data_IF_146218000569
#
_entry.id   IF_146218000569
#
_cell.length_a   1.000
_cell.length_b   1.000
_cell.length_c   1.000
_cell.angle_alpha   90.00
_cell.angle_beta   90.00
_cell.angle_gamma   90.00
#
_symmetry.space_group_name_H-M   'P 1'
#
loop_
_entity.id
_entity.type
_entity.pdbx_description
1 polymer ?
#
# COMPACT_ATOMS: atom_id res chain seq x y z
N UNK A 1 -15.78 25.81 20.45
CA UNK A 1 -14.59 25.60 19.41
C UNK A 1 -13.44 27.11 19.81
N UNK A 2 -12.42 26.73 19.86
CA UNK A 2 -11.11 27.98 19.92
C UNK A 2 -10.56 27.96 19.87
N UNK A 3 -9.53 28.63 19.44
CA UNK A 3 -8.33 28.55 18.51
C UNK A 3 -7.17 29.01 18.88
N UNK A 4 -6.54 28.70 19.10
CA UNK A 4 -4.27 29.51 20.05
C UNK A 4 -4.51 30.64 19.40
N UNK A 5 -4.11 31.70 20.03
CA UNK A 5 -3.89 32.46 19.34
C UNK A 5 -2.48 33.38 19.39
N UNK A 6 -2.28 33.21 21.04
CA UNK A 6 -0.54 33.37 21.53
C UNK A 6 -0.45 32.36 22.33
N UNK A 7 0.84 32.06 22.57
CA UNK A 7 1.45 31.09 23.51
C UNK A 7 2.86 31.67 23.85
N UNK A 8 3.12 31.56 25.03
CA UNK A 8 4.13 32.20 26.06
C UNK A 8 4.50 31.01 26.62
N UNK A 9 6.12 31.14 27.38
CA UNK A 9 6.44 30.57 28.00
C UNK A 9 5.88 29.65 29.25
N UNK A 10 4.73 29.75 29.57
CA UNK A 10 3.80 29.07 31.01
C UNK A 10 2.75 29.28 30.02
N UNK A 11 1.62 29.86 29.40
CA UNK A 11 0.69 29.71 29.07
C UNK A 11 0.10 30.12 27.88
N UNK A 12 -0.56 29.26 27.11
CA UNK A 12 -1.66 29.05 26.01
C UNK A 12 -2.99 30.10 26.18
N UNK A 13 -2.95 30.86 25.01
CA UNK A 13 -4.50 31.99 25.30
C UNK A 13 -5.14 31.45 23.80
N UNK A 14 -6.38 31.21 24.19
CA UNK A 14 -7.11 30.49 23.12
C UNK A 14 -8.41 31.72 22.65
N UNK A 15 -8.96 31.50 21.49
CA UNK A 15 -10.32 32.76 21.12
C UNK A 15 -10.80 32.11 20.58
N UNK A 16 -12.35 32.59 20.73
CA UNK A 16 -12.88 31.34 20.39
C UNK A 16 -13.73 31.85 18.63
N UNK A 17 -13.83 30.70 17.61
CA UNK A 17 -13.44 30.74 16.28
C UNK A 17 -14.79 31.34 15.55
N UNK A 18 -16.42 32.01 16.33
CA UNK A 18 -17.45 32.26 15.82
C UNK A 18 -17.14 33.87 15.63
N UNK A 19 -17.43 34.11 14.05
CA UNK A 19 -17.44 35.64 14.01
C UNK A 19 -18.14 36.72 15.22
N UNK A 20 -17.98 37.74 15.49
CA UNK A 20 -18.66 38.11 17.14
C UNK A 20 -18.85 37.76 18.09
N UNK A 21 -18.03 36.68 18.62
CA UNK A 21 -17.21 36.40 19.64
C UNK A 21 -16.09 36.44 20.61
N UNK A 22 -16.42 37.50 21.83
CA UNK A 22 -14.84 37.77 22.12
C UNK A 22 -14.82 36.84 23.25
N UNK A 23 -15.31 35.81 23.49
CA UNK A 23 -14.62 34.58 24.56
C UNK A 23 -13.62 33.88 24.66
N UNK A 24 -12.62 34.17 25.68
CA UNK A 24 -11.27 33.48 25.53
C UNK A 24 -10.97 33.07 26.60
N UNK A 25 -10.12 31.94 26.61
CA UNK A 25 -9.70 30.61 27.67
C UNK A 25 -8.16 30.56 27.34
N UNK A 26 -7.75 31.19 28.85
CA UNK A 26 -6.13 30.87 28.95
C UNK A 26 -5.92 29.74 29.79
N UNK A 27 -4.93 28.80 28.80
CA UNK A 27 -4.49 27.48 29.80
C UNK A 27 -3.50 27.17 30.14
N UNK A 28 -3.05 26.37 31.20
CA UNK A 28 -1.21 26.08 31.13
C UNK A 28 -0.83 25.62 30.29
N UNK A 29 0.27 25.62 30.56
CA UNK A 29 1.22 24.96 29.25
C UNK A 29 1.32 23.71 29.29
N UNK A 30 1.92 22.94 30.29
CA UNK A 30 2.14 21.63 30.63
C UNK A 30 0.71 20.75 30.92
N UNK A 31 -0.12 21.50 31.71
CA UNK A 31 -1.17 20.78 32.46
C UNK A 31 -2.47 20.54 31.17
N UNK A 32 -2.44 22.03 30.11
CA UNK A 32 -3.58 22.34 29.69
C UNK A 32 -4.75 22.49 30.72
N UNK A 33 -3.97 22.57 31.87
CA UNK A 33 -5.60 23.07 33.07
C UNK A 33 -6.01 24.73 32.74
N UNK A 34 -7.37 24.93 33.16
CA UNK A 34 -7.86 26.36 32.56
C UNK A 34 -7.64 27.26 33.34
N UNK A 35 -6.60 28.00 33.05
CA UNK A 35 -6.55 29.18 34.38
C UNK A 35 -7.51 30.14 34.46
N UNK A 36 -7.89 30.64 33.51
CA UNK A 36 -9.18 31.51 33.21
C UNK A 36 -9.95 31.97 31.83
N UNK A 37 -10.98 31.72 32.64
CA UNK A 37 -12.26 31.58 30.99
C UNK A 37 -13.08 32.37 31.12
N UNK A 38 -13.51 33.16 29.70
CA UNK A 38 -14.88 34.28 29.47
C UNK A 38 -15.69 32.88 29.46
N UNK A 39 -16.89 32.56 30.26
CA UNK A 39 -18.08 31.61 30.07
C UNK A 39 -19.12 32.09 29.45
N UNK A 40 -19.14 33.69 29.32
CA UNK A 40 -20.20 34.50 28.76
C UNK A 40 -20.29 34.18 27.24
N UNK A 41 -21.34 33.65 26.58
CA UNK A 41 -21.11 33.35 25.07
C UNK A 41 -22.70 34.05 24.56
N UNK A 42 -22.17 35.00 23.47
CA UNK A 42 -23.83 35.53 23.14
C UNK A 42 -24.41 34.94 22.10
N UNK A 43 -23.92 32.66 22.59
CA UNK A 43 -24.64 32.16 21.22
C UNK A 43 -24.47 30.80 21.65
N UNK A 44 -25.29 29.73 21.56
CA UNK A 44 -25.39 28.64 21.83
C UNK A 44 -24.35 27.64 20.89
N UNK A 45 -24.36 26.33 22.14
CA UNK A 45 -23.31 25.44 21.54
C UNK A 45 -23.53 24.90 19.96
N UNK A 46 -22.92 24.85 18.78
CA UNK A 46 -23.31 24.32 17.70
C UNK A 46 -22.49 22.90 17.81
N UNK A 47 -23.65 22.11 18.18
CA UNK A 47 -23.44 20.09 18.36
C UNK A 47 -22.96 19.78 17.17
N UNK A 48 -23.50 19.73 16.05
CA UNK A 48 -23.10 19.42 14.60
C UNK A 48 -21.29 19.90 14.64
N UNK A 49 -21.51 21.37 14.70
CA UNK A 49 -19.83 21.51 14.19
C UNK A 49 -18.74 21.00 15.49
N UNK A 50 -19.41 20.81 16.78
CA UNK A 50 -18.38 20.14 17.74
C UNK A 50 -18.18 18.90 17.62
N UNK A 51 -18.97 18.26 17.75
CA UNK A 51 -19.16 16.70 16.84
C UNK A 51 -18.46 16.45 15.44
N UNK A 52 -18.22 16.96 14.57
CA UNK A 52 -17.61 16.73 13.66
C UNK A 52 -16.20 17.13 13.99
N UNK A 53 -15.90 18.32 14.50
CA UNK A 53 -14.58 18.46 14.61
C UNK A 53 -14.06 17.60 15.61
N UNK A 54 -14.56 16.96 16.50
CA UNK A 54 -14.19 15.58 17.78
C UNK A 54 -13.66 14.68 17.06
N UNK A 55 -14.87 13.85 16.04
CA UNK A 55 -14.86 12.86 15.05
C UNK A 55 -13.47 13.26 14.13
N UNK A 56 -13.49 14.50 13.50
CA UNK A 56 -12.47 14.74 12.67
C UNK A 56 -11.25 14.13 13.38
N UNK A 57 -10.55 14.69 14.48
CA UNK A 57 -9.64 14.95 14.95
C UNK A 57 -9.25 13.80 15.60
N UNK A 58 -10.13 12.54 15.47
CA UNK A 58 -10.02 10.80 16.32
C UNK A 58 -9.73 10.41 14.88
N UNK A 59 -10.31 10.93 14.20
CA UNK A 59 -10.00 9.97 12.55
C UNK A 59 -8.19 10.46 12.34
N UNK A 60 -8.38 11.57 12.28
CA UNK A 60 -6.57 12.45 12.04
C UNK A 60 -5.81 11.10 12.51
N UNK A 61 -6.18 11.78 13.96
CA UNK A 61 -5.10 10.71 14.94
C UNK A 61 -5.15 9.31 14.58
N UNK A 62 -6.00 8.54 14.67
CA UNK A 62 -5.80 7.19 13.94
C UNK A 62 -5.31 6.65 12.68
N UNK A 63 -5.40 7.51 11.55
CA UNK A 63 -4.94 7.42 10.71
C UNK A 63 -3.43 7.56 9.93
N UNK A 64 -3.40 8.55 11.24
CA UNK A 64 -1.42 8.72 11.49
C UNK A 64 -1.10 7.49 12.10
N UNK A 65 -1.23 6.75 13.15
CA UNK A 65 -0.60 6.07 14.17
C UNK A 65 -0.86 4.50 13.17
N UNK A 66 -2.27 4.47 12.81
CA UNK A 66 -2.41 3.31 11.47
C UNK A 66 -2.44 3.49 10.61
N UNK A 67 -1.47 3.41 9.09
CA UNK A 67 -2.02 3.85 8.10
C UNK A 67 -2.21 2.55 7.07
N UNK A 68 -2.14 1.27 7.94
CA UNK A 68 -2.64 0.61 7.18
C UNK A 68 -3.79 -0.16 7.48
N UNK A 69 -4.68 0.55 8.26
CA UNK A 69 -6.03 0.65 8.66
C UNK A 69 -7.06 1.12 7.08
N UNK A 70 -8.05 0.46 6.60
CA UNK A 70 -8.62 0.92 5.89
C UNK A 70 -9.46 2.30 5.96
N UNK A 71 -9.27 3.48 5.56
CA UNK A 71 -10.35 4.50 6.00
C UNK A 71 -11.49 4.45 6.44
N UNK A 72 -12.38 3.69 5.88
CA UNK A 72 -13.57 3.39 6.12
C UNK A 72 -13.79 2.63 7.18
N UNK A 73 -13.11 2.06 8.16
CA UNK A 73 -12.81 1.27 8.64
C UNK A 73 -12.74 2.04 10.17
N UNK A 74 -11.26 3.17 9.90
CA UNK A 74 -11.07 3.84 10.98
C UNK A 74 -12.78 5.10 10.98
N UNK A 75 -13.01 5.38 9.75
CA UNK A 75 -14.17 6.26 10.49
C UNK A 75 -15.68 5.62 11.04
N UNK A 76 -15.80 4.67 10.81
CA UNK A 76 -16.73 3.64 11.59
C UNK A 76 -16.23 3.54 13.13
N UNK A 77 -15.21 3.08 13.09
CA UNK A 77 -14.97 2.95 14.06
C UNK A 77 -14.81 4.08 15.27
N UNK A 78 -14.15 5.39 14.94
CA UNK A 78 -14.26 6.18 15.61
C UNK A 78 -15.65 7.21 15.77
N UNK A 79 -16.49 6.73 14.69
CA UNK A 79 -17.88 7.46 14.92
C UNK A 79 -18.88 6.70 16.28
N UNK A 80 -18.36 5.22 16.02
CA UNK A 80 -18.70 4.29 17.09
C UNK A 80 -18.70 5.01 18.75
N UNK A 81 -17.46 5.66 18.97
CA UNK A 81 -16.85 6.05 20.23
C UNK A 81 -17.18 7.74 20.72
N UNK A 82 -17.65 7.95 19.56
CA UNK A 82 -18.10 9.66 20.24
C UNK A 82 -19.31 9.99 19.31
N UNK A 83 -20.35 10.56 20.22
CA UNK A 83 -21.82 11.33 19.24
C UNK A 83 -21.91 12.05 18.12
N UNK A 84 -22.30 11.76 17.62
CA UNK A 84 -22.28 11.83 15.98
C UNK A 84 -23.93 12.08 15.74
N UNK A 85 -24.37 12.31 16.74
CA UNK A 85 -26.49 12.53 16.00
C UNK A 85 -26.16 13.20 15.26
N UNK A 86 -26.11 14.58 15.72
CA UNK A 86 -25.91 16.22 14.79
C UNK A 86 -25.01 15.76 13.46
N UNK A 87 -24.10 14.75 13.36
CA UNK A 87 -23.15 15.09 12.16
C UNK A 87 -23.68 14.81 11.05
N UNK A 88 -23.71 15.52 9.80
CA UNK A 88 -24.28 15.59 8.55
C UNK A 88 -23.26 14.52 7.65
N UNK A 89 -23.71 14.00 6.32
CA UNK A 89 -22.77 13.61 5.80
C UNK A 89 -22.26 14.45 5.12
N UNK A 90 -22.30 15.51 4.85
CA UNK A 90 -21.39 16.84 4.67
C UNK A 90 -20.36 16.75 4.83
N UNK A 91 -20.62 16.94 6.30
CA UNK A 91 -19.28 17.03 7.64
C UNK A 91 -18.41 15.46 7.95
N UNK A 92 -19.16 14.56 7.29
CA UNK A 92 -18.29 13.39 7.10
C UNK A 92 -17.98 13.24 6.02
N UNK A 93 -18.13 14.25 4.53
CA UNK A 93 -16.84 13.76 3.60
C UNK A 93 -16.21 14.81 3.79
N UNK A 94 -15.87 16.00 4.75
CA UNK A 94 -15.21 16.95 5.15
C UNK A 94 -14.35 15.58 6.05
N UNK A 95 -14.47 15.12 7.21
CA UNK A 95 -13.77 14.38 7.59
C UNK A 95 -13.07 13.29 7.18
N UNK A 96 -13.94 12.84 5.48
CA UNK A 96 -13.04 12.15 4.97
C UNK A 96 -11.69 12.53 4.19
N UNK A 97 -12.13 13.49 3.50
CA UNK A 97 -10.89 14.63 3.20
C UNK A 97 -9.98 15.10 3.93
N UNK A 98 -10.19 15.26 5.25
CA UNK A 98 -9.11 15.42 6.17
C UNK A 98 -8.48 14.67 6.83
N UNK A 99 -8.41 13.17 6.72
CA UNK A 99 -8.11 12.18 7.20
C UNK A 99 -7.09 11.76 5.82
N UNK A 100 -7.58 11.82 4.49
CA UNK A 100 -6.67 11.70 3.51
C UNK A 100 -5.61 12.62 3.05
N UNK A 101 -6.12 14.16 3.27
CA UNK A 101 -4.87 15.27 3.28
C UNK A 101 -4.02 14.63 4.75
N UNK A 102 -4.10 14.46 5.87
CA UNK A 102 -3.21 14.03 7.03
C UNK A 102 -2.78 12.51 6.67
N UNK A 103 -2.60 11.49 6.01
CA UNK A 103 -2.23 10.06 5.38
C UNK A 103 -0.97 10.51 4.50
N UNK A 104 -1.45 11.57 3.45
CA UNK A 104 -0.69 12.00 2.60
C UNK A 104 0.92 12.85 3.04
N UNK A 105 0.56 13.22 4.38
CA UNK A 105 1.65 13.95 4.86
C UNK A 105 2.84 12.81 5.10
N UNK A 106 2.57 11.92 5.35
CA UNK A 106 3.66 10.58 5.80
C UNK A 106 3.90 9.89 4.67
N UNK A 107 2.38 9.60 3.75
CA UNK A 107 3.29 8.66 2.22
C UNK A 107 4.26 9.37 1.53
N UNK A 108 4.85 8.53 0.92
CA UNK A 108 6.03 9.30 -0.17
C UNK A 108 5.15 10.10 -1.18
N UNK A 109 5.80 10.73 -1.69
CA UNK A 109 5.10 11.61 -2.90
C UNK A 109 5.11 10.20 -4.13
N UNK A 110 4.30 10.24 -4.95
CA UNK A 110 4.01 9.45 -5.63
C UNK A 110 5.78 9.59 -6.50
N UNK A 111 6.10 8.33 -7.03
CA UNK A 111 7.30 8.55 -8.37
C UNK A 111 6.46 9.36 -9.27
N UNK A 112 7.64 10.00 -10.21
CA UNK A 112 7.29 10.87 -11.14
C UNK A 112 8.27 10.05 -12.42
N UNK A 113 9.10 9.19 -12.26
CA UNK A 113 10.09 8.71 -12.76
C UNK A 113 10.19 7.07 -12.44
N UNK A 114 10.82 6.20 -13.68
CA UNK A 114 11.11 5.17 -13.76
C UNK A 114 11.75 4.62 -12.34
N UNK A 115 13.00 5.93 -12.12
CA UNK A 115 14.17 5.41 -11.99
C UNK A 115 13.58 6.02 -9.98
N UNK A 116 12.78 6.72 -9.96
CA UNK A 116 12.03 7.06 -8.66
C UNK A 116 11.59 6.36 -8.53
N UNK A 117 10.49 5.37 -9.18
CA UNK A 117 9.68 4.41 -8.35
C UNK A 117 10.44 3.19 -8.39
N UNK A 118 11.79 2.45 -9.13
CA UNK A 118 12.37 1.85 -8.42
C UNK A 118 13.04 1.99 -7.05
N UNK A 119 13.91 3.28 -6.96
CA UNK A 119 13.90 3.70 -5.94
C UNK A 119 13.25 3.96 -4.58
N UNK A 120 12.13 4.07 -5.24
CA UNK A 120 10.92 3.78 -4.24
C UNK A 120 10.74 2.38 -3.48
N UNK A 121 11.32 1.27 -4.32
CA UNK A 121 10.83 -0.08 -3.84
C UNK A 121 12.02 -1.12 -2.80
N UNK A 122 12.98 0.04 -3.10
CA UNK A 122 14.40 -0.32 -2.68
C UNK A 122 14.05 0.20 -1.05
N UNK A 123 14.10 -1.13 0.11
CA UNK A 123 14.13 -0.92 1.05
C UNK A 123 13.04 -0.68 1.54
N UNK A 124 11.63 -0.68 1.26
CA UNK A 124 10.94 -1.09 1.34
C UNK A 124 10.24 -2.37 3.05
N UNK A 125 10.23 -2.17 3.67
CA UNK A 125 10.41 -3.04 4.90
C UNK A 125 8.73 -3.59 5.34
N UNK A 126 8.97 -4.60 5.36
CA UNK A 126 6.95 -5.21 5.81
C UNK A 126 6.78 -4.37 6.98
N UNK A 127 5.21 -3.55 6.50
CA UNK A 127 4.89 -3.22 7.49
C UNK A 127 4.11 -3.78 9.05
N UNK A 128 4.53 -5.13 8.61
CA UNK A 128 3.83 -6.07 9.78
C UNK A 128 4.67 -7.00 9.67
N UNK A 129 5.14 -7.41 11.27
CA UNK A 129 6.31 -8.40 11.43
C UNK A 129 6.23 -9.74 10.87
N UNK A 130 4.83 -10.11 10.18
CA UNK A 130 4.03 -11.42 9.70
C UNK A 130 4.33 -11.26 8.17
N UNK A 131 4.86 -9.98 7.42
CA UNK A 131 4.62 -10.28 6.05
C UNK A 131 5.85 -10.42 5.34
N UNK A 132 6.38 -11.91 5.08
CA UNK A 132 7.40 -12.17 4.68
C UNK A 132 7.67 -12.42 2.68
N UNK A 133 7.56 -10.98 2.60
CA UNK A 133 7.92 -10.65 1.57
C UNK A 133 9.36 -9.59 1.11
N UNK A 134 10.43 -10.47 0.56
CA UNK A 134 11.27 -9.27 -0.09
C UNK A 134 10.88 -8.34 -1.30
N UNK A 135 11.59 -7.73 -1.49
CA UNK A 135 11.51 -6.96 -2.77
C UNK A 135 12.36 -6.79 -3.38
N UNK A 136 13.31 -7.16 -4.16
CA UNK A 136 14.51 -7.02 -4.30
C UNK A 136 14.83 -5.70 -5.67
N UNK A 137 15.53 -5.14 -6.20
CA UNK A 137 15.99 -4.19 -7.51
C UNK A 137 17.17 -3.94 -7.78
N UNK A 138 17.45 -4.75 -9.06
CA UNK A 138 18.60 -5.01 -9.69
C UNK A 138 18.79 -5.08 -11.22
N UNK A 139 19.78 -4.02 -11.13
CA UNK A 139 19.80 -3.77 -12.87
C UNK A 139 18.76 -3.33 -13.67
N UNK A 140 17.74 -2.47 -13.30
CA UNK A 140 16.33 -1.73 -13.68
C UNK A 140 15.36 -2.76 -13.89
N UNK A 141 15.29 -4.00 -13.19
CA UNK A 141 14.39 -4.93 -12.62
C UNK A 141 13.97 -4.95 -10.87
N UNK A 142 12.68 -5.44 -11.24
CA UNK A 142 12.34 -5.20 -9.48
C UNK A 142 11.75 -6.46 -9.48
N UNK A 143 11.53 -6.89 -8.05
CA UNK A 143 10.91 -8.68 -8.00
C UNK A 143 10.55 -8.46 -6.75
N UNK A 144 9.30 -9.42 -6.33
CA UNK A 144 9.06 -9.31 -4.79
C UNK A 144 8.87 -11.20 -4.64
N UNK A 145 9.06 -11.57 -3.59
CA UNK A 145 9.08 -13.05 -3.28
C UNK A 145 8.63 -13.66 -1.68
N UNK A 146 8.64 -14.49 -1.00
CA UNK A 146 8.58 -15.05 0.38
C UNK A 146 9.95 -16.31 0.15
N UNK A 147 10.96 -16.23 0.83
CA UNK A 147 11.27 -17.60 1.13
C UNK A 147 11.00 -18.35 0.87
N UNK A 148 9.74 -19.22 1.64
CA UNK A 148 9.04 -19.78 1.56
C UNK A 148 8.00 -20.19 0.46
N UNK A 149 7.74 -19.55 -0.60
CA UNK A 149 7.33 -19.60 -1.48
C UNK A 149 8.38 -19.82 -2.66
N UNK A 150 9.12 -19.61 -2.35
CA UNK A 150 10.87 -19.71 -3.74
C UNK A 150 10.93 -21.18 -3.23
N UNK A 151 11.18 -21.79 -2.02
CA UNK A 151 11.11 -23.04 -1.29
C UNK A 151 10.10 -24.07 -1.79
N UNK A 152 9.09 -23.86 -1.70
CA UNK A 152 7.69 -24.46 -2.28
C UNK A 152 7.97 -24.87 -4.19
N UNK A 153 8.45 -23.89 -4.86
CA UNK A 153 9.31 -24.66 -6.38
C UNK A 153 9.66 -25.75 -5.88
N UNK A 154 10.79 -26.67 -4.68
CA UNK A 154 11.07 -27.84 -4.69
C UNK A 154 10.20 -28.79 -4.97
N UNK A 155 8.79 -28.92 -4.96
CA UNK A 155 7.63 -29.98 -4.29
C UNK A 155 6.55 -29.50 -4.89
N UNK A 156 7.17 -28.30 -6.67
CA UNK A 156 6.16 -28.61 -7.47
C UNK A 156 6.40 -29.19 -8.57
N UNK A 157 5.70 -29.71 -9.49
CA UNK A 157 6.00 -30.16 -11.08
C UNK A 157 5.71 -29.06 -11.66
N UNK A 158 4.74 -27.86 -11.71
CA UNK A 158 3.73 -27.31 -12.48
C UNK A 158 4.25 -26.44 -12.29
N UNK A 159 4.53 -25.46 -12.87
CA UNK A 159 4.56 -23.55 -13.07
C UNK A 159 3.80 -23.51 -14.09
N UNK A 160 3.42 -21.99 -13.68
CA UNK A 160 2.49 -21.21 -14.31
C UNK A 160 3.24 -19.47 -14.40
N UNK A 161 3.17 -19.23 -15.62
CA UNK A 161 3.60 -17.89 -16.16
C UNK A 161 2.15 -17.09 -16.85
N UNK A 162 1.99 -15.51 -16.12
CA UNK A 162 1.37 -14.65 -16.31
C UNK A 162 1.41 -13.51 -16.28
N UNK A 163 0.77 -12.56 -17.15
CA UNK A 163 1.16 -11.07 -17.54
C UNK A 163 0.35 -10.58 -17.27
N UNK A 164 0.28 -9.44 -16.21
CA UNK A 164 -1.36 -8.29 -15.81
C UNK A 164 -0.26 -6.70 -16.53
N UNK A 165 -1.72 -7.03 -17.36
CA UNK A 165 -1.06 -5.16 -17.81
C UNK A 165 -1.84 -3.84 -16.92
N UNK A 166 -3.10 -4.19 -16.93
CA UNK A 166 -4.21 -3.12 -16.37
C UNK A 166 -4.08 -3.16 -14.95
N UNK A 167 -3.30 -4.11 -14.36
CA UNK A 167 -2.81 -3.44 -12.78
C UNK A 167 -1.54 -3.11 -12.67
N UNK A 168 -0.79 -2.96 -13.57
CA UNK A 168 0.73 -2.74 -13.62
C UNK A 168 0.85 -1.37 -12.68
N UNK A 169 1.81 -0.83 -11.83
CA UNK A 169 2.17 0.52 -11.68
C UNK A 169 2.55 0.95 -12.90
N UNK A 170 2.35 2.28 -12.87
CA UNK A 170 2.30 3.57 -13.75
C UNK A 170 3.64 3.54 -14.66
N UNK A 171 4.92 2.78 -13.73
CA UNK A 171 6.11 3.21 -14.57
C UNK A 171 6.81 1.73 -14.65
N UNK A 172 5.71 0.53 -14.95
CA UNK A 172 6.02 -0.51 -15.25
C UNK A 172 5.04 -0.40 -16.25
N UNK A 173 5.54 -1.81 -17.25
CA UNK A 173 4.53 -2.34 -18.38
C UNK A 173 3.79 -3.22 -17.94
N UNK A 174 4.17 -4.39 -17.49
CA UNK A 174 3.58 -5.13 -16.66
C UNK A 174 4.02 -5.87 -15.37
N UNK A 175 2.92 -6.62 -14.47
CA UNK A 175 3.36 -7.53 -13.69
C UNK A 175 3.57 -8.62 -14.15
N UNK A 176 4.59 -9.44 -14.11
CA UNK A 176 4.89 -10.73 -14.23
C UNK A 176 4.58 -11.65 -13.19
N UNK A 177 3.95 -12.94 -13.12
CA UNK A 177 3.45 -13.72 -11.75
C UNK A 177 3.75 -14.90 -12.18
N UNK A 178 5.23 -15.53 -11.51
CA UNK A 178 4.90 -16.86 -11.50
C UNK A 178 4.15 -17.89 -10.42
N UNK A 179 3.78 -19.15 -11.06
CA UNK A 179 2.46 -19.73 -9.68
C UNK A 179 3.16 -20.54 -9.72
N UNK A 180 2.97 -21.61 -8.98
CA UNK A 180 3.28 -22.62 -8.46
C UNK A 180 1.92 -23.83 -8.53
N UNK A 181 1.65 -24.84 -8.82
CA UNK A 181 0.71 -25.88 -8.49
C UNK A 181 0.49 -26.96 -7.90
N UNK A 182 0.34 -26.98 -6.98
CA UNK A 182 0.33 -28.48 -5.69
C UNK A 182 -1.27 -28.48 -5.32
N UNK A 183 -2.04 -29.92 -5.16
CA UNK A 183 -3.31 -29.96 -4.44
C UNK A 183 -4.19 -29.05 -4.64
N UNK A 184 -4.49 -28.94 -6.03
CA UNK A 184 -5.45 -28.22 -6.66
C UNK A 184 -5.71 -26.84 -6.08
N UNK A 185 -4.56 -25.96 -6.01
CA UNK A 185 -4.15 -24.87 -5.77
C UNK A 185 -2.75 -23.91 -6.76
N UNK A 186 -3.07 -22.87 -6.73
CA UNK A 186 -2.35 -21.89 -7.55
C UNK A 186 -1.66 -20.94 -6.30
N UNK A 187 -0.49 -21.44 -5.81
CA UNK A 187 0.53 -20.18 -4.96
C UNK A 187 0.99 -19.51 -6.01
N UNK A 188 1.01 -17.84 -5.68
CA UNK A 188 2.20 -17.10 -6.71
C UNK A 188 3.56 -17.09 -5.74
N UNK A 189 3.95 -17.58 -6.46
CA UNK A 189 6.09 -17.39 -5.85
C UNK A 189 6.70 -16.32 -6.10
N UNK A 190 6.65 -15.65 -7.23
CA UNK A 190 7.16 -14.49 -7.16
C UNK A 190 6.31 -13.51 -8.45
N UNK A 191 6.46 -12.30 -8.05
CA UNK A 191 6.35 -10.83 -9.03
C UNK A 191 7.43 -10.08 -9.46
N UNK A 192 7.26 -10.12 -10.64
CA UNK A 192 8.34 -9.20 -11.55
C UNK A 192 7.49 -7.52 -11.93
N UNK A 193 8.18 -6.85 -11.76
CA UNK A 193 7.56 -5.38 -12.60
C UNK A 193 8.31 -5.10 -13.66
N UNK A 194 7.71 -5.74 -15.03
CA UNK A 194 8.84 -5.63 -16.00
C UNK A 194 8.56 -4.12 -16.79
N UNK A 195 9.77 -3.75 -17.28
CA UNK A 195 10.00 -2.36 -17.99
C UNK A 195 8.93 -2.78 -19.43
N UNK A 196 8.96 -3.85 -20.13
CA UNK A 196 8.62 -4.05 -21.50
C UNK A 196 8.05 -5.53 -21.39
N UNK A 197 8.01 -5.76 -23.02
CA UNK A 197 8.04 -7.14 -23.25
C UNK A 197 9.29 -7.67 -24.26
N UNK A 198 10.24 -7.12 -24.15
CA UNK A 198 11.28 -7.28 -25.07
C UNK A 198 11.33 -9.03 -24.79
N UNK A 199 12.18 -9.31 -25.86
CA UNK A 199 12.98 -10.28 -25.91
C UNK A 199 14.01 -10.64 -24.37
N UNK A 200 15.16 -9.71 -24.62
CA UNK A 200 16.34 -9.38 -23.41
C UNK A 200 15.17 -8.78 -21.80
N UNK A 201 14.23 -8.18 -21.57
CA UNK A 201 13.44 -8.04 -20.97
C UNK A 201 13.08 -9.37 -20.20
N UNK A 202 12.76 -10.11 -20.77
CA UNK A 202 12.07 -11.67 -20.64
C UNK A 202 13.43 -12.65 -20.40
N UNK A 203 14.35 -12.73 -20.91
CA UNK A 203 15.52 -13.32 -20.62
C UNK A 203 16.32 -13.45 -19.33
N UNK A 204 16.11 -11.91 -19.12
CA UNK A 204 16.48 -11.05 -17.30
C UNK A 204 15.94 -11.44 -16.83
N UNK A 205 14.80 -11.51 -16.57
CA UNK A 205 13.27 -12.09 -15.91
C UNK A 205 13.79 -13.18 -15.53
N UNK A 206 13.74 -14.42 -16.73
CA UNK A 206 13.37 -15.88 -16.30
C UNK A 206 15.35 -16.47 -15.65
N UNK A 207 16.62 -15.51 -16.21
CA UNK A 207 17.56 -15.92 -15.46
C UNK A 207 17.82 -15.24 -14.02
N UNK A 208 16.83 -14.16 -13.66
CA UNK A 208 17.19 -13.92 -12.21
C UNK A 208 15.74 -14.86 -11.42
N UNK A 209 14.69 -15.29 -12.29
CA UNK A 209 13.85 -16.40 -11.43
C UNK A 209 14.46 -17.48 -11.34
N UNK A 210 15.54 -17.95 -12.11
CA UNK A 210 16.55 -19.46 -11.96
C UNK A 210 17.39 -19.28 -10.96
N UNK A 211 18.05 -18.18 -10.47
CA UNK A 211 19.33 -17.37 -10.05
C UNK A 211 18.95 -17.72 -8.94
N UNK A 212 17.69 -16.85 -8.52
CA UNK A 212 16.90 -16.86 -7.03
C UNK A 212 16.11 -18.76 -6.75
N UNK A 213 15.42 -19.03 -7.61
CA UNK A 213 15.49 -20.72 -6.86
C UNK A 213 16.86 -21.34 -6.74
N UNK A 214 18.01 -21.64 -7.37
CA UNK A 214 18.79 -21.92 -7.14
C UNK A 214 19.64 -21.35 -5.76
N UNK A 215 19.21 -20.44 -5.77
CA UNK A 215 19.97 -19.91 -4.21
C UNK A 215 19.72 -19.89 -3.18
N UNK A 216 18.04 -20.13 -3.07
CA UNK A 216 17.04 -20.33 -2.04
C UNK A 216 17.12 -22.07 -1.67
N UNK A 217 17.36 -22.48 -2.66
CA UNK A 217 16.86 -23.85 -2.21
C UNK A 217 18.22 -24.79 -2.70
N UNK A 218 19.61 -24.51 -3.08
CA UNK A 218 20.90 -25.04 -3.06
C UNK A 218 21.05 -26.08 -4.04
N UNK A 219 19.93 -26.19 -5.52
CA UNK A 219 19.15 -27.22 -6.30
C UNK A 219 19.45 -26.35 -7.63
N UNK A 220 19.53 -27.01 -8.55
CA UNK A 220 19.64 -26.72 -10.38
C UNK A 220 18.38 -27.13 -10.45
N UNK A 221 18.05 -25.85 -11.03
CA UNK A 221 16.74 -25.53 -11.80
C UNK A 221 16.23 -26.08 -12.95
N UNK A 222 15.46 -28.08 -12.46
CA UNK A 222 14.99 -29.00 -13.32
C UNK A 222 13.71 -29.75 -13.29
N UNK A 223 13.58 -30.18 -14.51
CA UNK A 223 12.21 -31.26 -14.32
C UNK A 223 10.64 -30.54 -14.40
N UNK A 224 10.86 -29.14 -14.63
CA UNK A 224 9.28 -28.50 -14.44
C UNK A 224 8.44 -28.61 -15.87
N UNK A 225 7.42 -28.62 -15.35
CA UNK A 225 6.80 -28.53 -16.62
C UNK A 225 6.01 -26.84 -16.34
N UNK A 226 6.03 -26.03 -17.68
CA UNK A 226 5.86 -24.56 -17.63
C UNK A 226 4.86 -23.98 -18.56
N UNK A 227 3.54 -23.78 -17.94
CA UNK A 227 2.69 -22.94 -18.69
C UNK A 227 2.86 -21.64 -19.01
N UNK A 228 2.84 -20.95 -20.48
CA UNK A 228 2.48 -19.98 -20.62
C UNK A 228 1.82 -19.43 -21.35
N UNK A 229 1.22 -18.45 -21.41
CA UNK A 229 0.75 -17.68 -22.64
C UNK A 229 1.49 -17.73 -23.92
N UNK A 230 0.58 -17.64 -25.18
CA UNK A 230 1.35 -17.97 -26.56
C UNK A 230 2.47 -16.58 -26.80
N UNK A 231 2.64 -15.70 -26.11
CA UNK A 231 3.51 -14.68 -25.86
C UNK A 231 4.49 -15.05 -27.03
N UNK A 232 4.61 -15.01 -28.25
CA UNK A 232 6.23 -15.55 -29.17
C UNK A 232 7.74 -15.43 -27.80
N UNK A 233 8.10 -14.39 -27.23
CA UNK A 233 9.14 -13.46 -26.74
C UNK A 233 9.27 -14.60 -25.62
N UNK A 234 8.31 -14.35 -24.29
CA UNK A 234 8.14 -15.23 -23.41
C UNK A 234 8.35 -16.62 -23.19
N UNK A 235 7.28 -16.90 -24.89
CA UNK A 235 7.86 -18.59 -24.38
C UNK A 235 9.29 -19.06 -25.18
N UNK A 236 9.99 -18.80 -25.84
CA UNK A 236 11.38 -19.38 -26.24
C UNK A 236 12.24 -18.86 -25.67
N UNK A 237 12.10 -17.56 -24.99
CA UNK A 237 13.46 -17.26 -23.96
C UNK A 237 13.26 -18.12 -22.45
N UNK A 238 12.27 -18.34 -22.30
CA UNK A 238 12.06 -19.62 -20.73
C UNK A 238 12.70 -20.82 -20.87
N UNK A 239 12.79 -21.40 -21.98
CA UNK A 239 13.42 -22.89 -22.64
C UNK A 239 14.49 -22.28 -22.86
N UNK A 240 15.23 -21.68 -23.43
CA UNK A 240 16.79 -21.07 -23.63
C UNK A 240 16.91 -21.15 -22.52
N UNK A 241 16.74 -20.32 -21.56
CA UNK A 241 17.57 -20.10 -20.22
C UNK A 241 16.79 -21.02 -18.81
N UNK A 242 16.07 -21.65 -18.87
CA UNK A 242 15.74 -22.62 -17.82
C UNK A 242 15.91 -24.15 -18.02
N UNK A 243 16.55 -24.09 -19.60
CA UNK A 243 16.89 -25.43 -19.81
C UNK A 243 16.01 -26.81 -19.94
N UNK A 244 16.54 -27.94 -18.93
CA UNK A 244 15.73 -29.00 -18.99
C UNK A 244 14.31 -29.23 -18.40
N UNK A 245 13.12 -28.32 -19.16
CA UNK A 245 12.02 -28.70 -18.61
C UNK A 245 10.72 -28.41 -20.03
N UNK A 246 9.80 -28.76 -19.68
CA UNK A 246 8.59 -29.43 -20.54
C UNK A 246 7.86 -27.98 -19.80
N UNK A 247 8.20 -27.24 -21.83
CA UNK A 247 7.04 -25.99 -21.87
C UNK A 247 6.23 -26.71 -22.31
N UNK A 248 4.67 -25.87 -22.34
CA UNK A 248 3.59 -26.20 -22.73
C UNK A 248 2.69 -24.62 -22.92
N UNK A 249 1.85 -24.73 -24.05
CA UNK A 249 1.36 -23.52 -23.60
C UNK A 249 -0.33 -23.30 -23.03
N UNK A 250 -0.52 -22.38 -22.30
CA UNK A 250 -2.03 -21.96 -21.75
C UNK A 250 -3.34 -22.29 -22.56
N UNK A 251 -3.86 -23.03 -21.78
CA UNK A 251 -5.47 -23.43 -22.84
C UNK A 251 -6.11 -22.37 -23.11
N UNK A 252 -6.19 -22.02 -21.40
CA UNK A 252 -6.93 -20.74 -21.37
C UNK A 252 -7.19 -19.36 -22.31
N UNK A 253 -5.63 -18.58 -22.45
CA UNK A 253 -5.29 -18.00 -23.29
C UNK A 253 -5.27 -18.10 -24.36
N UNK A 254 -5.11 -19.83 -25.20
CA UNK A 254 -5.43 -19.97 -26.26
C UNK A 254 -7.05 -19.86 -26.57
N UNK A 255 -7.86 -19.94 -25.83
CA UNK A 255 -9.25 -19.67 -25.99
C UNK A 255 -9.69 -18.15 -25.95
N UNK A 256 -8.78 -17.41 -25.28
CA UNK A 256 -9.42 -15.91 -25.62
C UNK A 256 -8.82 -15.39 -26.83
N UNK A 257 -7.97 -15.88 -27.46
CA UNK A 257 -7.76 -15.53 -28.50
C UNK A 257 -7.73 -15.96 -30.29
N UNK A 258 -8.94 -16.77 -29.50
CA UNK A 258 -9.49 -17.65 -31.11
C UNK A 258 -10.79 -17.27 -31.14
#
# INVERSE_FOLDING_TARGET
>A
MYRMKTETATTKIWQRVRKNCTGKLTTEMETSDILHGSTNHNHDVDKEKTQAHMLRQACKRKAEEDLTERPRKILITESGKIETDHVSQESINKVKKAMWRQRRKIHPALPKTRQEALASLSGIQPRRSTTIIDTVVEHELAWMYSTTSVEYIKNVKFLFGDGTFKSSPKYFYQIYTIFGYKDNRYIPIVFFLLPGKSKAVYQKMWSTFKSLYEQVNGATFDNKTIYLDFEKQAHGVASDVLGNITLRGCLFHLKQSW
#
